data_IF_490226029945
#
_entry.id   IF_490226029945
#
_cell.length_a   1.000
_cell.length_b   1.000
_cell.length_c   1.000
_cell.angle_alpha   90.00
_cell.angle_beta   90.00
_cell.angle_gamma   90.00
#
_symmetry.space_group_name_H-M   'P 1'
#
loop_
_entity.id
_entity.type
_entity.pdbx_description
1 polymer ?
#
# COMPACT_ATOMS: atom_id res chain seq x y z
N UNK A 1 -3.73 -4.80 32.79
CA UNK A 1 -3.58 -4.93 31.21
C UNK A 1 -2.39 -3.64 30.79
N UNK A 2 -1.73 -3.93 30.90
CA UNK A 2 -0.03 -2.12 30.25
C UNK A 2 -1.00 -2.33 28.74
N UNK A 3 -2.14 -1.34 27.95
CA UNK A 3 -1.80 -1.72 26.51
C UNK A 3 -0.46 -1.11 25.78
N UNK A 4 1.03 -2.15 25.72
CA UNK A 4 1.70 -2.00 25.14
C UNK A 4 1.56 -1.24 23.75
N UNK A 5 1.79 0.52 23.84
CA UNK A 5 1.36 1.50 22.72
C UNK A 5 2.44 0.87 21.47
N UNK A 6 2.42 -0.10 21.25
CA UNK A 6 3.00 -0.66 19.93
C UNK A 6 1.80 -0.55 18.78
N UNK A 7 2.32 0.61 18.18
CA UNK A 7 1.75 0.96 17.00
C UNK A 7 0.36 1.01 16.59
N UNK A 8 -0.44 1.87 16.35
CA UNK A 8 -1.77 1.19 15.50
C UNK A 8 -1.81 1.02 13.98
N UNK A 9 -1.77 -0.24 13.99
CA UNK A 9 -1.54 -1.38 12.38
C UNK A 9 -2.97 -0.92 11.80
N UNK A 10 -2.61 -0.20 10.47
CA UNK A 10 -3.28 0.19 9.34
C UNK A 10 -3.35 -0.89 8.79
N UNK A 11 -4.73 -1.04 8.45
CA UNK A 11 -5.05 -1.86 6.77
C UNK A 11 -4.71 -1.29 5.44
N UNK A 12 -3.73 -1.58 4.61
CA UNK A 12 -3.25 -0.69 3.57
C UNK A 12 -3.79 -1.94 2.33
N UNK A 13 -4.64 -1.64 0.96
CA UNK A 13 -4.78 -2.04 -0.14
C UNK A 13 -3.65 -1.49 -1.86
N UNK A 14 -3.15 -2.54 -1.95
CA UNK A 14 -2.14 -2.36 -3.10
C UNK A 14 -2.98 -3.01 -4.19
N UNK A 15 -3.28 -1.58 -5.30
CA UNK A 15 -4.02 -2.09 -6.48
C UNK A 15 -2.77 -2.13 -7.52
N UNK A 16 -1.91 -3.50 -8.02
CA UNK A 16 -1.10 -3.05 -9.21
C UNK A 16 -1.53 -4.19 -10.37
N UNK A 17 -0.67 -3.73 -11.31
CA UNK A 17 -0.51 -4.52 -12.62
C UNK A 17 0.90 -5.34 -13.14
N UNK A 18 0.32 -6.44 -12.55
CA UNK A 18 1.62 -7.34 -13.36
C UNK A 18 2.07 -7.20 -14.85
N UNK A 19 3.18 -6.91 -15.41
CA UNK A 19 3.78 -6.66 -16.51
C UNK A 19 3.22 -7.79 -17.95
N UNK A 20 3.63 -9.06 -17.21
CA UNK A 20 3.11 -10.09 -18.07
C UNK A 20 1.30 -10.87 -17.86
N UNK A 21 0.96 -9.86 -16.90
CA UNK A 21 -0.82 -10.25 -17.17
C UNK A 21 -1.46 -9.02 -17.21
N UNK A 22 -2.86 -10.04 -18.25
CA UNK A 22 -3.84 -8.82 -18.46
C UNK A 22 -4.81 -8.17 -17.60
N UNK A 23 -4.79 -7.94 -16.67
CA UNK A 23 -5.48 -7.82 -15.16
C UNK A 23 -4.67 -7.55 -14.12
N UNK A 24 -5.72 -6.70 -12.98
CA UNK A 24 -5.01 -5.79 -12.04
C UNK A 24 -5.19 -6.53 -11.03
N UNK A 25 -4.21 -6.43 -9.86
CA UNK A 25 -4.57 -7.62 -8.39
C UNK A 25 -4.66 -6.59 -7.16
N UNK A 26 -4.76 -7.22 -6.24
CA UNK A 26 -4.66 -6.85 -4.92
C UNK A 26 -3.93 -6.88 -4.20
N UNK A 27 -3.09 -6.57 -3.16
CA UNK A 27 -2.49 -6.99 -1.65
C UNK A 27 -2.58 -6.34 -0.75
N UNK A 28 -2.84 -6.91 0.31
CA UNK A 28 -3.31 -6.93 1.34
C UNK A 28 -2.04 -6.81 2.17
N UNK A 29 -2.13 -5.21 3.13
CA UNK A 29 -0.82 -5.29 4.48
C UNK A 29 -1.40 -4.68 5.40
N UNK A 30 -0.85 -5.04 6.64
CA UNK A 30 -0.77 -4.80 7.72
C UNK A 30 0.37 -3.69 8.21
N UNK A 31 0.76 -2.60 8.52
CA UNK A 31 1.45 -1.92 8.51
C UNK A 31 1.36 -0.43 9.33
N UNK A 32 2.37 0.09 10.28
CA UNK A 32 2.44 0.80 11.21
C UNK A 32 2.11 2.48 10.12
N UNK A 33 2.77 2.09 8.53
CA UNK A 33 2.45 3.97 8.03
C UNK A 33 2.65 3.04 6.86
N UNK A 34 2.20 4.16 5.84
CA UNK A 34 2.21 4.01 4.44
C UNK A 34 3.70 3.62 4.20
N UNK A 35 4.52 4.26 4.07
CA UNK A 35 6.39 3.57 3.73
C UNK A 35 6.34 1.93 4.24
N UNK A 36 6.16 1.97 5.33
CA UNK A 36 6.13 0.64 5.72
C UNK A 36 5.29 -0.60 4.72
N UNK A 37 4.34 -0.08 4.63
CA UNK A 37 3.35 -1.12 3.64
C UNK A 37 3.91 -0.85 2.37
N UNK A 38 4.49 0.08 1.77
CA UNK A 38 5.23 0.13 -0.06
C UNK A 38 6.27 -0.55 0.71
N UNK A 39 7.09 -0.87 1.57
CA UNK A 39 8.11 -1.26 1.65
C UNK A 39 8.21 -3.33 1.60
N UNK A 40 6.71 -3.67 2.02
CA UNK A 40 6.37 -4.99 2.07
C UNK A 40 5.65 -5.30 1.14
N UNK A 41 5.09 -4.35 0.01
CA UNK A 41 5.22 -4.30 -1.48
C UNK A 41 6.30 -4.60 -1.84
N UNK A 42 6.89 -3.51 -2.21
CA UNK A 42 8.51 -3.70 -2.74
C UNK A 42 8.96 -5.12 -2.71
N UNK A 43 8.99 -5.51 -1.65
CA UNK A 43 9.79 -7.13 -1.07
C UNK A 43 8.85 -8.14 -1.56
N UNK A 44 7.65 -7.91 -1.53
CA UNK A 44 6.72 -8.73 -1.86
C UNK A 44 6.97 -9.02 -3.72
N UNK A 45 7.11 -8.03 -4.50
CA UNK A 45 7.43 -7.91 -5.52
C UNK A 45 8.51 -8.70 -6.54
N UNK A 46 9.48 -8.15 -5.79
CA UNK A 46 11.38 -8.26 -5.62
C UNK A 46 11.27 -10.32 -5.56
N UNK A 47 10.29 -10.64 -5.03
CA UNK A 47 10.64 -11.75 -4.08
C UNK A 47 10.53 -12.97 -5.56
N UNK A 48 9.00 -12.35 -6.57
CA UNK A 48 8.36 -13.11 -7.79
C UNK A 48 8.96 -12.89 -9.09
N UNK A 49 10.30 -12.14 -8.97
CA UNK A 49 10.53 -11.49 -10.45
C UNK A 49 9.70 -10.85 -11.24
N UNK A 50 8.57 -10.56 -10.41
CA UNK A 50 7.09 -9.57 -11.41
C UNK A 50 7.86 -8.58 -11.23
N UNK A 51 7.37 -7.46 -12.29
CA UNK A 51 7.70 -6.23 -12.57
C UNK A 51 6.03 -5.92 -12.28
N UNK A 52 5.63 -5.31 -11.01
CA UNK A 52 4.46 -4.77 -10.85
C UNK A 52 4.22 -3.31 -10.45
N UNK A 53 3.35 -2.47 -12.04
CA UNK A 53 3.16 -1.36 -11.72
C UNK A 53 2.16 -1.45 -10.64
N UNK A 54 2.31 -0.47 -9.76
CA UNK A 54 1.75 -0.08 -8.50
C UNK A 54 0.43 1.12 -8.99
N UNK A 55 -0.62 0.87 -9.47
CA UNK A 55 -1.87 1.96 -9.51
C UNK A 55 -2.23 2.55 -8.40
N UNK A 56 -2.76 1.85 -7.48
CA UNK A 56 -3.08 2.96 -6.07
C UNK A 56 -2.93 2.44 -5.08
N UNK A 57 -3.33 2.80 -4.29
CA UNK A 57 -3.09 2.55 -2.93
C UNK A 57 -4.05 2.99 -1.98
N UNK A 58 -5.02 2.28 -0.79
CA UNK A 58 -5.78 2.75 -0.66
C UNK A 58 -5.91 2.19 1.03
N UNK A 59 -6.30 2.84 2.40
CA UNK A 59 -6.31 2.41 3.63
C UNK A 59 -7.82 2.24 4.18
N UNK A 60 -7.70 0.89 5.49
CA UNK A 60 -9.25 0.59 5.43
C UNK A 60 -9.33 2.23 6.75
N UNK A 61 -10.79 2.78 6.38
CA UNK A 61 -11.41 3.40 6.98
C UNK A 61 -12.30 2.80 7.56
N UNK A 62 -12.05 1.83 9.40
CA UNK A 62 -13.03 0.88 10.15
C UNK A 62 -13.99 1.76 10.95
N UNK A 63 -13.82 3.32 10.72
CA UNK A 63 -15.22 4.46 10.89
C UNK A 63 -16.13 4.70 10.23
N UNK A 64 -15.73 4.19 8.37
CA UNK A 64 -16.60 4.83 7.72
C UNK A 64 -16.72 3.48 6.55
N UNK A 65 -16.52 2.42 7.18
CA UNK A 65 -16.46 1.07 6.51
C UNK A 65 -16.55 0.72 5.16
N UNK A 66 -14.78 1.71 4.51
CA UNK A 66 -14.44 2.12 3.21
C UNK A 66 -13.17 1.72 3.13
N UNK A 67 -12.61 1.74 1.95
CA UNK A 67 -11.45 2.00 1.66
C UNK A 67 -11.13 3.73 0.94
N UNK A 68 -10.17 3.83 1.47
CA UNK A 68 -9.81 5.27 1.49
C UNK A 68 -8.32 6.00 0.56
N UNK A 69 -8.67 6.21 -0.72
CA UNK A 69 -6.91 6.36 -1.26
C UNK A 69 -6.06 7.16 -0.82
N UNK A 70 -5.18 6.87 -0.48
CA UNK A 70 -4.08 7.32 0.30
C UNK A 70 -2.98 7.83 -1.31
N UNK A 71 -2.80 9.02 -0.88
CA UNK A 71 -2.39 10.12 -1.50
C UNK A 71 -0.72 9.40 -1.26
N UNK A 72 -0.14 8.79 -2.13
CA UNK A 72 1.51 8.70 -2.45
C UNK A 72 1.70 10.60 -2.77
N UNK A 73 2.15 10.75 -1.87
CA UNK A 73 3.03 12.50 -1.85
C UNK A 73 4.09 12.12 -2.96
N UNK A 74 4.57 11.31 -4.25
CA UNK A 74 5.58 12.05 -4.91
C UNK A 74 5.68 13.46 -4.84
N UNK A 75 6.62 13.95 -3.83
CA UNK A 75 6.98 15.50 -3.85
C UNK A 75 7.70 15.31 -5.45
N UNK A 76 6.51 15.52 -6.33
CA UNK A 76 6.87 16.08 -7.68
C UNK A 76 7.04 18.13 -7.46
N UNK A 77 8.33 18.17 -7.56
CA UNK A 77 8.39 19.67 -7.45
C UNK A 77 7.91 20.27 -8.73
N UNK A 78 6.56 21.12 -8.47
CA UNK A 78 5.94 21.57 -9.75
C UNK A 78 6.94 22.76 -10.89
N UNK A 79 7.43 22.07 -11.47
CA UNK A 79 7.75 22.81 -12.62
C UNK A 79 7.45 24.16 -13.21
N UNK A 80 7.53 25.56 -12.61
CA UNK A 80 7.10 26.69 -13.12
C UNK A 80 7.68 26.91 -14.32
#
# INVERSE_FOLDING_TARGET
MKKDPKSDLFEYRFHYQLVDAKGYSDKYFLAHDIDEAKRMFEYACSKRSHSAMLDKVEMWNRWADRWEKVSLSTNEPSLN
#
